data_IF_320033164399
#
_entry.id   IF_320033164399
#
_cell.length_a   1.000
_cell.length_b   1.000
_cell.length_c   1.000
_cell.angle_alpha   90.00
_cell.angle_beta   90.00
_cell.angle_gamma   90.00
#
_symmetry.space_group_name_H-M   'P 1'
#
loop_
_entity.id
_entity.type
_entity.pdbx_description
1 polymer ?
#
# COMPACT_ATOMS: atom_id res chain seq x y z
N UNK A 1 -15.47 17.27 2.72
CA UNK A 1 -15.56 17.72 0.99
C UNK A 1 -16.72 18.64 1.33
N UNK A 2 -16.56 19.71 0.79
CA UNK A 2 -18.23 20.71 0.34
C UNK A 2 -18.43 20.13 -0.88
N UNK A 3 -19.61 20.47 -1.50
CA UNK A 3 -20.51 20.37 -2.86
C UNK A 3 -19.56 20.97 -3.97
N UNK A 4 -19.45 21.67 -3.90
CA UNK A 4 -18.01 22.81 -4.62
C UNK A 4 -16.44 21.77 -4.95
N UNK A 5 -16.30 21.48 -3.93
CA UNK A 5 -15.00 20.17 -4.33
C UNK A 5 -15.11 18.84 -4.78
N UNK A 6 -16.75 18.70 -4.29
CA UNK A 6 -17.07 17.36 -4.83
C UNK A 6 -17.40 17.72 -6.42
N UNK A 7 -17.73 18.69 -6.68
CA UNK A 7 -18.09 18.61 -8.31
C UNK A 7 -16.97 19.44 -8.81
N UNK A 8 -15.55 19.52 -8.70
CA UNK A 8 -14.30 20.33 -9.54
C UNK A 8 -13.68 19.24 -9.52
N UNK A 9 -14.22 17.74 -8.74
CA UNK A 9 -13.17 16.72 -8.70
C UNK A 9 -13.93 15.71 -9.68
N UNK A 10 -14.97 16.05 -9.46
CA UNK A 10 -15.85 15.19 -10.64
C UNK A 10 -15.35 15.61 -12.04
N UNK A 11 -15.40 16.82 -12.10
CA UNK A 11 -15.06 17.48 -13.62
C UNK A 11 -13.64 17.22 -14.23
N UNK A 12 -12.71 17.25 -13.02
CA UNK A 12 -11.25 16.78 -13.31
C UNK A 12 -11.16 15.81 -13.55
N UNK A 13 -11.92 14.27 -13.11
CA UNK A 13 -11.61 12.75 -14.07
C UNK A 13 -12.04 12.60 -14.85
N UNK A 14 -13.48 13.69 -15.58
CA UNK A 14 -13.85 13.87 -16.63
C UNK A 14 -12.55 13.85 -18.07
N UNK A 15 -12.01 15.56 -17.50
CA UNK A 15 -10.71 16.09 -18.48
C UNK A 15 -9.99 14.76 -18.37
N UNK A 16 -9.50 13.91 -16.98
CA UNK A 16 -8.68 13.13 -17.31
C UNK A 16 -8.47 11.95 -17.80
N UNK A 17 -9.49 11.57 -18.26
CA UNK A 17 -10.02 10.24 -19.03
C UNK A 17 -8.93 10.10 -20.32
N UNK A 18 -9.14 11.15 -21.26
CA UNK A 18 -8.73 11.30 -22.16
C UNK A 18 -6.88 11.41 -22.22
N UNK A 19 -6.58 12.28 -21.37
CA UNK A 19 -5.09 12.01 -21.45
C UNK A 19 -4.93 11.07 -20.60
N UNK A 20 -5.19 10.14 -19.71
CA UNK A 20 -5.19 8.34 -19.68
C UNK A 20 -5.08 7.82 -20.52
N UNK A 21 -6.17 8.08 -21.64
CA UNK A 21 -6.41 6.72 -23.08
C UNK A 21 -5.26 7.29 -24.27
N UNK A 22 -5.06 8.45 -23.69
CA UNK A 22 -3.49 8.82 -24.86
C UNK A 22 -2.25 8.56 -24.20
N UNK A 23 -2.03 8.55 -22.75
CA UNK A 23 -0.79 7.94 -22.59
C UNK A 23 -0.93 6.43 -22.64
N UNK A 24 -1.70 5.78 -22.17
CA UNK A 24 -1.89 4.16 -22.63
C UNK A 24 -1.58 3.64 -24.05
N UNK A 25 -2.70 4.56 -24.87
CA UNK A 25 -2.25 4.31 -26.51
C UNK A 25 -1.09 4.60 -27.01
N UNK A 26 -0.22 5.53 -26.32
CA UNK A 26 1.09 6.22 -26.66
C UNK A 26 1.97 5.23 -26.20
N UNK A 27 2.02 4.05 -25.08
CA UNK A 27 2.81 3.38 -24.61
C UNK A 27 2.33 2.25 -23.89
N UNK A 28 1.44 1.31 -24.60
CA UNK A 28 0.88 -0.05 -23.99
C UNK A 28 1.36 -1.31 -23.24
N UNK A 29 2.92 -0.80 -23.28
CA UNK A 29 3.83 -1.64 -22.46
C UNK A 29 4.42 -1.13 -21.13
N UNK A 30 4.00 -0.14 -21.54
CA UNK A 30 4.05 1.15 -20.02
C UNK A 30 3.44 1.01 -18.93
N UNK A 31 3.79 0.25 -17.84
CA UNK A 31 2.58 -0.15 -16.62
C UNK A 31 2.68 1.20 -15.81
N UNK A 32 2.84 2.44 -15.83
CA UNK A 32 2.85 3.61 -15.14
C UNK A 32 1.33 4.41 -16.19
N UNK A 33 0.69 4.10 -17.34
CA UNK A 33 -0.66 4.99 -18.16
C UNK A 33 -1.81 3.58 -16.84
N UNK A 34 -1.13 2.93 -16.62
CA UNK A 34 -2.05 1.76 -16.17
C UNK A 34 -2.58 1.96 -14.51
N UNK A 35 -1.34 2.01 -13.88
CA UNK A 35 -1.83 2.62 -12.32
C UNK A 35 -2.40 3.46 -12.71
N UNK A 36 -2.28 4.37 -13.10
CA UNK A 36 -3.04 6.47 -13.22
C UNK A 36 -4.63 5.50 -13.74
N UNK A 37 -4.90 5.25 -14.64
CA UNK A 37 -5.99 4.57 -15.27
C UNK A 37 -7.06 3.52 -14.19
N UNK A 38 -5.96 2.36 -13.25
CA UNK A 38 -6.54 1.65 -11.98
C UNK A 38 -7.26 2.89 -10.92
N UNK A 39 -6.11 4.21 -10.89
CA UNK A 39 -6.67 4.64 -9.90
C UNK A 39 -7.78 5.57 -9.81
N UNK A 40 -8.07 6.28 -11.64
CA UNK A 40 -8.94 6.41 -12.07
C UNK A 40 -9.97 5.79 -11.91
N UNK A 41 -10.04 4.70 -12.30
CA UNK A 41 -11.30 3.86 -12.15
C UNK A 41 -11.89 4.24 -10.64
N UNK A 42 -10.96 3.94 -9.75
CA UNK A 42 -11.73 3.67 -8.20
C UNK A 42 -11.83 5.23 -8.15
N UNK A 43 -11.50 6.30 -8.34
CA UNK A 43 -12.28 8.11 -8.11
C UNK A 43 -13.55 8.33 -8.85
N UNK A 44 -13.93 7.77 -10.04
CA UNK A 44 -14.36 8.25 -11.19
C UNK A 44 -16.00 7.09 -10.62
N UNK A 45 -15.72 6.42 -9.80
CA UNK A 45 -17.11 5.26 -9.76
C UNK A 45 -17.04 4.01 -10.85
N UNK A 46 -15.60 4.31 -11.28
CA UNK A 46 -16.12 3.39 -12.69
C UNK A 46 -16.89 1.78 -12.73
N UNK A 47 -17.28 1.40 -13.78
CA UNK A 47 -17.67 -0.09 -13.75
C UNK A 47 -16.57 -0.90 -13.86
N UNK A 48 -17.17 -1.98 -12.68
CA UNK A 48 -16.11 -2.69 -12.69
C UNK A 48 -15.60 -3.33 -13.84
N UNK A 49 -16.07 -3.94 -14.79
CA UNK A 49 -15.38 -3.97 -16.09
C UNK A 49 -14.15 -3.47 -16.89
N UNK A 50 -14.29 -2.23 -17.00
CA UNK A 50 -13.31 -1.38 -17.29
C UNK A 50 -12.11 -1.71 -16.22
N UNK A 51 -12.13 -1.55 -14.23
CA UNK A 51 -11.11 -1.75 -13.99
C UNK A 51 -10.27 -3.55 -14.48
N UNK A 52 -11.61 -4.59 -14.29
CA UNK A 52 -11.15 -5.69 -15.06
C UNK A 52 -10.31 -5.92 -16.38
N UNK A 53 -10.48 -4.46 -17.16
CA UNK A 53 -10.07 -4.73 -18.61
C UNK A 53 -8.42 -3.85 -18.02
N UNK A 54 -8.19 -2.99 -17.29
CA UNK A 54 -7.20 -1.96 -17.10
C UNK A 54 -6.37 -3.16 -15.86
N UNK A 55 -6.72 -4.04 -15.41
CA UNK A 55 -6.08 -4.81 -14.72
C UNK A 55 -5.50 -6.35 -16.21
N UNK A 56 -5.95 -6.52 -16.68
CA UNK A 56 -5.61 -7.45 -17.86
C UNK A 56 -4.57 -6.77 -19.03
N UNK A 57 -4.63 -5.70 -19.34
CA UNK A 57 -3.65 -4.73 -20.07
C UNK A 57 -2.59 -4.86 -19.04
N UNK A 58 -2.53 -4.38 -18.11
CA UNK A 58 -1.30 -4.33 -17.14
C UNK A 58 -0.63 -5.51 -16.82
N UNK A 59 -1.71 -6.53 -16.96
CA UNK A 59 -0.75 -8.07 -16.92
C UNK A 59 0.41 -8.46 -18.12
N UNK A 60 -0.10 -7.88 -19.32
CA UNK A 60 0.30 -7.61 -20.47
C UNK A 60 1.79 -6.67 -20.28
N UNK A 61 1.59 -5.59 -19.54
CA UNK A 61 2.65 -4.65 -19.74
C UNK A 61 3.69 -5.15 -18.33
N UNK A 62 3.17 -5.05 -17.39
CA UNK A 62 4.11 -5.60 -16.28
C UNK A 62 3.41 -6.04 -15.05
N UNK A 63 3.28 -7.32 -14.94
CA UNK A 63 2.51 -8.00 -13.90
C UNK A 63 2.80 -8.35 -12.43
N UNK A 64 3.96 -7.04 -12.65
CA UNK A 64 4.56 -7.17 -10.67
C UNK A 64 4.82 -5.80 -10.73
N UNK A 65 4.31 -4.87 -11.60
CA UNK A 65 4.48 -3.00 -11.30
C UNK A 65 3.51 -2.79 -9.89
N UNK A 66 4.37 -2.79 -8.47
CA UNK A 66 3.67 -2.43 -7.32
C UNK A 66 3.19 -1.27 -7.41
N UNK A 67 3.18 0.10 -8.14
CA UNK A 67 2.28 1.19 -8.63
C UNK A 67 0.77 0.68 -8.39
N UNK A 68 0.78 -0.15 -9.70
CA UNK A 68 -0.25 -0.62 -10.37
C UNK A 68 -1.15 -1.36 -9.37
N UNK A 69 -0.63 -2.83 -9.09
CA UNK A 69 -1.02 -3.45 -7.60
C UNK A 69 -1.81 -3.06 -6.73
N UNK A 70 -0.79 -1.97 -6.54
CA UNK A 70 -1.23 -1.04 -5.39
C UNK A 70 -2.71 -0.68 -5.41
N UNK A 71 -3.17 0.25 -6.71
CA UNK A 71 -3.87 0.63 -7.03
C UNK A 71 -5.15 -0.17 -7.22
N UNK A 72 -4.66 -1.16 -7.58
CA UNK A 72 -5.81 -2.48 -7.98
C UNK A 72 -6.55 -3.18 -6.53
N UNK A 73 -5.47 -3.34 -5.33
CA UNK A 73 -6.04 -3.39 -4.26
C UNK A 73 -6.64 -2.59 -3.57
N UNK A 74 -6.24 -1.62 -3.92
CA UNK A 74 -7.30 -0.68 -3.05
C UNK A 74 -8.62 0.03 -3.40
N UNK A 75 -8.65 -0.63 -4.80
CA UNK A 75 -9.85 -0.81 -5.51
C UNK A 75 -11.05 -1.93 -5.19
N UNK A 76 -10.43 -3.04 -5.39
CA UNK A 76 -11.03 -4.30 -4.09
C UNK A 76 -10.86 -4.32 -2.89
N UNK A 77 -10.66 -3.23 -2.26
CA UNK A 77 -10.62 -3.29 -0.47
C UNK A 77 -12.22 -2.34 -0.45
N UNK A 78 -12.70 -2.69 1.13
CA UNK A 78 -13.96 -2.78 2.17
C UNK A 78 -14.10 -1.44 1.66
N UNK A 79 -13.22 -0.43 1.99
CA UNK A 79 -13.91 1.36 1.61
C UNK A 79 -14.01 1.58 0.23
N UNK A 80 -13.97 0.72 -0.52
CA UNK A 80 -14.47 0.90 -2.14
C UNK A 80 -15.39 0.32 -2.76
N UNK A 81 -14.82 -1.11 -3.70
CA UNK A 81 -15.62 -2.01 -4.20
C UNK A 81 -16.09 -3.49 -4.30
N UNK A 82 -15.22 -3.67 -3.12
CA UNK A 82 -14.77 -4.16 -2.86
C UNK A 82 -15.35 -5.42 -1.14
N UNK A 83 -14.09 -6.17 -0.94
CA UNK A 83 -14.26 -6.55 0.95
C UNK A 83 -13.12 -6.51 1.39
N UNK A 84 -12.51 -6.71 3.20
CA UNK A 84 -11.58 -7.04 3.33
C UNK A 84 -10.92 -8.76 2.56
N UNK A 85 -11.87 -9.80 2.36
CA UNK A 85 -11.48 -10.97 2.11
C UNK A 85 -10.74 -10.58 0.86
N UNK A 86 -11.79 -9.85 -0.25
CA UNK A 86 -11.30 -9.91 -1.87
C UNK A 86 -10.11 -9.43 -2.02
N UNK A 87 -9.76 -8.07 -1.24
CA UNK A 87 -8.38 -7.57 -0.96
C UNK A 87 -7.15 -8.54 -0.80
N UNK A 88 -7.36 -9.75 0.35
CA UNK A 88 -6.32 -10.19 1.03
C UNK A 88 -6.12 -11.40 -0.36
N UNK A 89 -7.21 -11.86 -0.99
CA UNK A 89 -7.36 -13.05 -2.06
C UNK A 89 -6.40 -12.04 -3.25
N UNK A 90 -6.64 -11.05 -3.58
CA UNK A 90 -6.49 -10.35 -4.38
C UNK A 90 -4.36 -10.42 -4.36
N UNK A 91 -4.11 -9.61 -3.05
CA UNK A 91 -2.83 -9.25 -2.43
C UNK A 91 -2.12 -10.64 -2.51
N UNK A 92 -2.58 -11.82 -1.64
CA UNK A 92 -2.21 -13.04 -2.18
C UNK A 92 -1.77 -13.70 -3.25
N UNK A 93 -2.18 -13.59 -4.49
CA UNK A 93 -2.59 -14.22 -5.73
C UNK A 93 -1.09 -13.27 -6.23
N UNK A 94 -1.34 -11.93 -5.89
CA UNK A 94 -0.09 -11.45 -6.46
C UNK A 94 1.31 -11.54 -5.73
N UNK A 95 1.44 -11.93 -4.80
CA UNK A 95 2.57 -12.34 -4.36
C UNK A 95 3.06 -13.64 -4.16
N UNK A 96 2.24 -14.11 -4.93
CA UNK A 96 2.38 -15.68 -4.90
C UNK A 96 2.93 -15.94 -6.47
N UNK A 97 2.32 -14.88 -7.36
CA UNK A 97 2.93 -15.11 -8.80
C UNK A 97 3.92 -14.07 -9.25
N UNK A 98 4.59 -13.44 -7.80
CA UNK A 98 5.92 -12.44 -7.95
C UNK A 98 6.95 -13.10 -7.58
N UNK A 99 8.54 -12.86 -8.63
CA UNK A 99 9.70 -12.81 -7.84
C UNK A 99 9.85 -12.75 -6.41
N UNK A 100 10.55 -13.03 -5.26
CA UNK A 100 11.07 -12.59 -4.21
C UNK A 100 11.40 -11.26 -4.17
N UNK A 101 12.01 -10.58 -5.02
CA UNK A 101 13.00 -9.82 -5.10
C UNK A 101 11.91 -8.60 -5.81
N UNK A 102 10.46 -8.72 -6.27
CA UNK A 102 9.99 -7.52 -6.67
C UNK A 102 9.15 -7.28 -5.29
N UNK A 103 9.37 -5.45 -5.90
CA UNK A 103 8.58 -4.48 -4.37
C UNK A 103 7.01 -5.10 -4.01
N UNK A 104 6.35 -5.96 -5.21
CA UNK A 104 5.07 -6.30 -4.78
C UNK A 104 4.91 -7.39 -3.44
N UNK A 105 5.98 -7.91 -3.24
CA UNK A 105 6.22 -8.88 -1.81
C UNK A 105 5.47 -8.51 -0.69
N UNK A 106 5.53 -7.07 -0.63
CA UNK A 106 5.04 -6.30 0.80
C UNK A 106 3.88 -5.59 0.14
N UNK A 107 3.38 -6.28 -0.47
CA UNK A 107 1.86 -5.52 -1.19
C UNK A 107 0.61 -6.36 -0.09
N UNK A 108 1.17 -7.81 0.45
CA UNK A 108 0.45 -8.45 1.49
C UNK A 108 0.54 -7.63 3.15
N UNK A 109 1.58 -6.67 3.49
CA UNK A 109 1.47 -6.28 4.36
C UNK A 109 1.04 -4.34 3.80
N UNK A 110 0.69 -3.90 3.13
CA UNK A 110 -0.26 -3.06 2.86
C UNK A 110 -1.52 -3.46 2.99
N UNK A 111 -2.27 -4.27 2.50
CA UNK A 111 -3.39 -4.98 2.76
C UNK A 111 -3.95 -5.45 4.80
N UNK A 112 -2.72 -5.82 5.06
CA UNK A 112 -2.73 -5.48 6.83
C UNK A 112 -3.12 -4.22 7.19
N UNK A 113 -2.07 -3.57 6.61
CA UNK A 113 -2.11 -2.09 6.96
C UNK A 113 -3.80 -1.10 6.67
N UNK A 114 -4.16 -1.38 5.80
CA UNK A 114 -5.70 -1.63 5.67
C UNK A 114 -6.48 -1.56 6.68
N UNK A 115 -6.84 -3.09 6.93
CA UNK A 115 -7.17 -3.78 7.40
C UNK A 115 -7.29 -3.38 8.60
N UNK A 116 -6.23 -3.09 9.25
CA UNK A 116 -5.66 -2.15 10.72
C UNK A 116 -6.38 -0.62 10.67
N UNK A 117 -6.24 0.22 9.57
CA UNK A 117 -7.12 1.00 9.56
C UNK A 117 -8.41 1.26 9.88
N UNK A 118 -9.17 0.15 9.00
CA UNK A 118 -10.40 0.11 9.66
C UNK A 118 -10.66 -0.52 10.46
N UNK A 119 -9.86 -1.13 11.11
CA UNK A 119 -10.44 -2.28 12.49
C UNK A 119 -9.18 -2.17 13.25
N UNK A 120 -8.90 -1.92 14.74
CA UNK A 120 -8.36 -1.77 15.50
C UNK A 120 -7.64 -2.95 16.30
N UNK A 121 -8.45 -4.08 16.08
CA UNK A 121 -8.57 -5.53 16.11
C UNK A 121 -8.65 -6.10 15.16
N UNK A 122 -7.98 -5.78 13.79
CA UNK A 122 -8.06 -7.00 12.47
C UNK A 122 -7.12 -7.64 12.37
N UNK A 123 -5.97 -6.96 13.61
CA UNK A 123 -4.66 -7.49 13.37
C UNK A 123 -4.52 -9.30 14.06
N UNK A 124 -5.65 -9.35 15.34
CA UNK A 124 -5.30 -10.39 16.29
C UNK A 124 -6.62 -11.19 15.81
N UNK A 125 -7.52 -11.35 14.36
CA UNK A 125 -8.50 -12.25 14.02
C UNK A 125 -7.47 -13.35 12.84
N UNK A 126 -6.45 -12.89 12.62
CA UNK A 126 -5.55 -13.85 11.32
C UNK A 126 -4.40 -13.42 11.58
N UNK A 127 -3.38 -14.47 12.63
CA UNK A 127 -2.08 -13.88 13.27
C UNK A 127 -1.29 -14.66 12.04
N UNK A 128 -1.53 -16.11 11.49
CA UNK A 128 -0.75 -16.24 10.41
C UNK A 128 -0.60 -15.48 9.10
N UNK A 129 -1.88 -14.48 8.41
CA UNK A 129 -1.84 -14.01 7.46
C UNK A 129 -0.84 -12.74 7.51
N UNK A 130 -0.82 -12.39 9.12
CA UNK A 130 -0.29 -11.05 9.27
C UNK A 130 1.22 -11.56 9.51
N UNK A 131 1.67 -12.12 9.95
CA UNK A 131 2.82 -12.82 10.10
C UNK A 131 3.68 -13.66 8.12
N UNK A 132 2.74 -13.74 7.18
CA UNK A 132 3.36 -14.53 6.28
C UNK A 132 3.41 -12.69 5.60
N UNK A 133 2.34 -11.70 5.82
CA UNK A 133 2.75 -10.27 5.29
C UNK A 133 4.09 -9.63 5.78
N UNK A 134 4.36 -9.76 7.11
CA UNK A 134 5.45 -9.18 7.81
C UNK A 134 6.72 -10.26 7.23
N UNK A 135 6.62 -11.61 7.19
CA UNK A 135 7.94 -12.13 6.47
C UNK A 135 8.37 -11.98 4.65
N UNK A 136 7.17 -11.53 4.51
CA UNK A 136 7.17 -11.73 2.66
C UNK A 136 8.10 -9.84 2.63
N UNK A 137 7.51 -9.18 3.85
CA UNK A 137 8.20 -7.80 3.50
C UNK A 137 9.42 -7.63 4.07
N UNK A 138 9.76 -8.23 5.14
CA UNK A 138 11.40 -8.38 5.36
C UNK A 138 12.15 -9.26 4.19
N UNK A 139 11.80 -9.97 3.43
CA UNK A 139 12.52 -11.23 2.73
C UNK A 139 12.90 -10.08 1.17
N UNK A 140 11.71 -8.96 1.43
CA UNK A 140 12.23 -8.08 0.13
C UNK A 140 12.84 -7.19 0.28
N UNK A 141 13.09 -6.42 1.77
CA UNK A 141 13.64 -5.75 2.40
C UNK A 141 15.08 -6.34 2.46
N UNK A 142 15.38 -7.22 3.60
CA UNK A 142 16.70 -8.30 2.89
C UNK A 142 17.14 -8.19 1.52
N UNK A 143 16.85 -8.08 0.26
CA UNK A 143 17.21 -8.27 -0.81
C UNK A 143 17.26 -6.56 -1.48
N UNK A 144 16.50 -5.84 -0.60
CA UNK A 144 16.73 -4.42 -1.40
C UNK A 144 17.12 -3.70 0.33
N UNK A 145 18.37 -3.88 0.62
CA UNK A 145 18.68 -3.06 2.04
C UNK A 145 19.02 -1.65 2.13
N UNK A 146 18.79 -0.98 0.87
CA UNK A 146 19.30 0.56 0.75
C UNK A 146 18.13 1.48 1.25
N UNK A 147 18.20 1.96 2.74
CA UNK A 147 16.82 2.42 3.75
C UNK A 147 16.84 4.19 2.71
N UNK A 148 17.73 4.82 1.67
CA UNK A 148 17.42 5.35 0.92
C UNK A 148 16.44 5.58 0.02
N UNK A 149 16.26 4.29 -0.93
CA UNK A 149 15.89 4.28 -1.46
C UNK A 149 13.94 4.13 -1.20
N UNK A 150 13.13 5.19 -1.78
CA UNK A 150 11.45 5.62 -1.22
C UNK A 150 10.50 4.65 -0.96
N UNK A 151 11.18 3.27 -2.06
CA UNK A 151 10.27 2.28 -1.28
C UNK A 151 10.62 1.56 -0.68
N UNK A 152 11.75 1.12 -0.07
CA UNK A 152 12.42 0.19 1.11
C UNK A 152 12.39 1.61 2.68
N UNK A 153 12.24 2.58 2.49
CA UNK A 153 11.55 3.24 3.22
C UNK A 153 10.35 3.19 3.46
N UNK A 154 9.18 3.65 2.84
CA UNK A 154 8.25 2.99 2.77
C UNK A 154 7.57 2.11 3.32
N UNK A 155 8.26 1.03 3.25
CA UNK A 155 7.66 -0.63 3.84
C UNK A 155 8.41 -0.94 5.06
N UNK A 156 9.54 -0.40 5.00
CA UNK A 156 10.14 0.19 6.88
C UNK A 156 9.14 0.62 7.73
N UNK A 157 8.62 2.11 7.08
CA UNK A 157 7.57 2.64 8.21
C UNK A 157 6.23 2.12 8.12
N UNK A 158 6.19 1.40 7.14
CA UNK A 158 4.66 0.43 7.27
C UNK A 158 4.90 -0.96 8.33
N UNK A 159 6.33 -1.25 8.30
CA UNK A 159 6.57 -2.61 9.38
C UNK A 159 6.59 -2.50 10.49
N UNK A 160 7.49 -0.81 10.85
CA UNK A 160 7.00 -0.18 12.02
C UNK A 160 5.84 0.07 12.71
N UNK A 161 4.60 0.46 11.80
CA UNK A 161 3.57 0.52 12.46
C UNK A 161 2.49 -0.57 12.39
N UNK A 162 3.00 -1.70 12.17
CA UNK A 162 2.39 -3.01 12.15
C UNK A 162 2.41 -3.55 13.31
N UNK A 163 4.11 -3.78 13.25
CA UNK A 163 4.99 -4.60 14.22
C UNK A 163 4.56 -3.68 16.15
N UNK A 164 4.51 -2.20 15.69
CA UNK A 164 3.87 -1.37 17.00
C UNK A 164 2.55 -1.93 17.92
N UNK A 165 1.58 -2.44 16.30
CA UNK A 165 0.22 -2.67 16.91
C UNK A 165 0.06 -4.02 17.33
N UNK A 166 1.27 -5.08 17.00
CA UNK A 166 1.31 -6.37 17.51
C UNK A 166 2.22 -6.65 18.64
N UNK A 167 2.30 -5.17 19.14
CA UNK A 167 2.87 -5.05 20.30
C UNK A 167 4.50 -5.94 20.54
N UNK A 168 5.38 -5.51 19.07
CA UNK A 168 6.57 -6.16 19.17
C UNK A 168 7.71 -4.59 19.56
N UNK A 169 7.71 -4.13 20.02
CA UNK A 169 8.08 -3.01 20.13
C UNK A 169 9.80 -2.96 19.43
N UNK A 170 9.99 -4.35 20.15
CA UNK A 170 12.01 -4.54 19.53
C UNK A 170 12.05 -4.71 18.17
N UNK A 171 11.24 -5.27 17.56
CA UNK A 171 11.07 -5.42 15.94
C UNK A 171 11.00 -4.36 15.18
N UNK A 172 9.64 -3.28 15.97
CA UNK A 172 9.23 -2.17 15.43
C UNK A 172 10.76 -1.34 15.82
N UNK A 173 11.15 -0.64 16.62
CA UNK A 173 12.26 -0.24 17.07
C UNK A 173 13.32 -0.28 15.95
N UNK A 174 13.48 -1.89 15.60
CA UNK A 174 14.98 -1.93 14.51
C UNK A 174 14.28 -1.37 13.05
N UNK A 175 13.39 -1.44 13.10
CA UNK A 175 13.05 -0.86 11.66
C UNK A 175 13.11 0.88 11.97
N UNK A 176 12.61 1.41 12.47
CA UNK A 176 13.06 2.95 12.92
C UNK A 176 14.21 3.49 12.84
N UNK A 177 15.07 2.43 13.54
CA UNK A 177 16.44 2.65 13.55
C UNK A 177 16.80 2.33 11.97
N UNK A 178 16.82 1.77 11.38
CA UNK A 178 16.67 1.01 9.73
C UNK A 178 16.69 2.29 8.68
N UNK A 179 15.12 2.89 9.42
CA UNK A 179 14.66 4.04 8.43
C UNK A 179 15.71 5.39 8.90
N UNK A 180 16.01 5.25 9.54
CA UNK A 180 16.99 6.79 9.87
C UNK A 180 16.02 7.86 9.42
N UNK A 181 17.04 8.81 8.80
CA UNK A 181 15.93 10.00 8.12
C UNK A 181 14.85 10.07 7.17
N UNK A 182 14.28 8.98 6.77
CA UNK A 182 14.18 8.57 5.81
C UNK A 182 12.32 8.39 6.33
N UNK A 183 11.30 9.29 7.27
CA UNK A 183 10.80 8.94 7.53
C UNK A 183 9.75 9.73 5.89
N UNK A 184 8.41 8.65 6.47
CA UNK A 184 7.76 8.72 4.70
C UNK A 184 5.81 9.10 5.44
N UNK A 185 5.38 10.03 4.50
CA UNK A 185 4.15 10.66 4.88
C UNK A 185 2.85 9.40 4.85
N UNK A 186 3.00 7.99 3.90
CA UNK A 186 2.68 6.67 4.32
C UNK A 186 2.87 6.05 5.33
N UNK A 187 2.90 5.70 6.18
CA UNK A 187 1.24 5.23 6.61
C UNK A 187 0.91 5.96 7.33
N UNK A 188 1.47 6.84 8.23
CA UNK A 188 1.14 7.96 9.12
C UNK A 188 0.00 8.72 8.49
N UNK A 189 -0.22 8.99 8.03
CA UNK A 189 -0.75 9.92 7.31
C UNK A 189 -2.55 9.04 7.26
N UNK A 190 -2.67 7.91 7.35
CA UNK A 190 -3.76 7.06 7.97
C UNK A 190 -4.45 7.94 8.92
N UNK A 191 -3.90 8.37 10.27
CA UNK A 191 -4.33 8.76 11.21
C UNK A 191 -4.14 10.23 11.36
N UNK A 192 -3.92 11.10 10.67
CA UNK A 192 -3.55 12.12 11.06
C UNK A 192 -2.76 13.29 10.76
N UNK A 193 -1.59 13.90 10.87
CA UNK A 193 -0.70 14.88 10.31
C UNK A 193 0.57 14.06 10.12
N UNK A 194 1.21 13.29 9.08
CA UNK A 194 2.61 12.29 9.00
C UNK A 194 3.31 12.43 9.80
N UNK A 195 3.57 13.74 10.06
CA UNK A 195 4.97 14.27 10.80
C UNK A 195 4.58 13.73 12.19
N UNK A 196 3.72 14.35 13.11
CA UNK A 196 2.81 14.45 14.51
C UNK A 196 3.16 12.77 14.47
N UNK A 197 2.19 12.26 13.58
CA UNK A 197 1.81 10.38 13.81
C UNK A 197 3.13 9.42 13.95
N UNK A 198 4.31 9.78 12.65
CA UNK A 198 5.40 9.14 12.93
C UNK A 198 6.07 9.84 14.48
N UNK A 199 6.28 10.79 14.90
CA UNK A 199 6.90 11.25 15.88
C UNK A 199 6.76 10.89 17.14
N UNK A 200 5.48 10.57 17.29
CA UNK A 200 4.54 10.21 18.65
C UNK A 200 4.77 8.40 18.79
N UNK A 201 4.68 7.86 17.74
CA UNK A 201 4.92 6.54 17.44
C UNK A 201 6.03 6.05 17.69
N UNK A 202 7.11 6.86 16.93
CA UNK A 202 8.55 6.52 17.07
C UNK A 202 8.74 7.24 18.52
N UNK A 203 8.29 8.24 19.17
CA UNK A 203 8.48 8.01 20.96
C UNK A 203 8.15 6.84 22.04
N UNK A 204 7.00 6.46 22.00
CA UNK A 204 6.25 5.61 22.42
C UNK A 204 6.74 4.18 22.10
N UNK A 205 7.54 3.83 20.77
CA UNK A 205 8.42 2.33 20.33
C UNK A 205 9.66 2.50 21.25
N UNK A 206 10.40 3.82 20.88
CA UNK A 206 11.36 3.79 22.01
C UNK A 206 11.54 3.29 23.78
N UNK A 207 10.36 3.97 24.20
CA UNK A 207 10.00 3.78 25.24
C UNK A 207 10.17 2.64 25.53
N UNK A 208 9.04 1.94 24.85
CA UNK A 208 8.65 0.51 25.17
C UNK A 208 9.77 -0.50 24.62
N UNK A 209 10.34 -0.48 24.20
CA UNK A 209 11.56 -1.21 23.42
C UNK A 209 12.66 -1.23 24.59
N UNK A 210 12.74 0.14 24.86
CA UNK A 210 13.73 -0.07 26.23
C UNK A 210 13.58 -0.96 27.76
N UNK A 211 12.08 -0.64 27.90
CA UNK A 211 11.36 -1.05 28.75
C UNK A 211 11.52 -2.79 29.02
N UNK A 212 12.05 -3.48 27.66
CA UNK A 212 11.49 -4.97 27.39
C UNK A 212 12.76 -5.60 27.58
N UNK A 213 13.93 -4.76 27.76
CA UNK A 213 15.45 -5.09 27.64
C UNK A 213 15.55 -5.21 29.29
#
# INVERSE_FOLDING_TARGET
>A
MSREQFEAFGRTLEEAIDCIRQAVAGSPGDPVPWAVALRHCRGSEGDRSVFDECLRELDKADPHHYGARWEAMQFVCAKWFGSHDEMFDFAQRTVEAAPREARVQSLLLDAVLEHLAAEPSALRASPDRVEEAISRAQGWLDANPDPGHHLTSQTRNTLARVLFHLERPREAYEQLKAVGPYATAYPWRYWGDAREEFLTHRSHIVTMAAASS
#
